data_IF_927703788729
#
_entry.id   IF_927703788729
#
_cell.length_a   1.000
_cell.length_b   1.000
_cell.length_c   1.000
_cell.angle_alpha   90.00
_cell.angle_beta   90.00
_cell.angle_gamma   90.00
#
_symmetry.space_group_name_H-M   'P 1'
#
loop_
_entity.id
_entity.type
_entity.pdbx_description
1 polymer ?
#
# COMPACT_ATOMS: atom_id res chain seq x y z
N UNK A 1 53.85 -19.01 -70.48
CA UNK A 1 53.21 -19.09 -69.04
C UNK A 1 52.20 -17.99 -67.99
N UNK A 2 51.49 -18.42 -67.80
CA UNK A 2 50.48 -16.90 -67.52
C UNK A 2 50.32 -17.10 -65.71
N UNK A 3 50.36 -15.69 -66.16
CA UNK A 3 49.80 -15.22 -64.34
C UNK A 3 48.20 -14.60 -64.07
N UNK A 4 47.51 -15.44 -63.44
CA UNK A 4 46.15 -14.96 -63.28
C UNK A 4 46.10 -13.61 -62.38
N UNK A 5 45.52 -12.52 -62.56
CA UNK A 5 45.10 -12.03 -61.71
C UNK A 5 43.49 -12.16 -61.66
N UNK A 6 42.98 -12.32 -60.06
CA UNK A 6 42.03 -12.50 -59.64
C UNK A 6 41.15 -11.07 -59.31
N UNK A 7 40.40 -10.69 -59.81
CA UNK A 7 39.30 -9.99 -58.75
C UNK A 7 38.60 -10.06 -57.61
N UNK A 8 38.78 -9.11 -56.64
CA UNK A 8 38.29 -8.48 -55.74
C UNK A 8 36.49 -8.29 -55.85
N UNK A 9 35.53 -9.29 -55.60
CA UNK A 9 34.22 -9.01 -55.45
C UNK A 9 34.19 -8.49 -53.30
N UNK A 10 33.28 -7.46 -53.40
CA UNK A 10 32.58 -7.26 -52.14
C UNK A 10 31.89 -7.72 -51.71
N UNK A 11 31.28 -8.45 -50.87
CA UNK A 11 30.05 -9.31 -49.94
C UNK A 11 29.74 -7.62 -49.76
N UNK A 12 28.53 -7.73 -49.30
CA UNK A 12 27.39 -6.90 -49.07
C UNK A 12 26.78 -7.62 -47.81
N UNK A 13 26.80 -7.60 -46.48
CA UNK A 13 26.21 -8.38 -45.96
C UNK A 13 24.52 -7.86 -45.62
N UNK A 14 23.63 -7.98 -45.76
CA UNK A 14 22.40 -7.69 -45.37
C UNK A 14 21.73 -7.94 -44.39
N UNK A 15 21.97 -7.66 -43.11
CA UNK A 15 21.37 -8.18 -41.62
C UNK A 15 20.09 -7.99 -41.53
N UNK A 16 18.99 -8.42 -41.53
CA UNK A 16 17.83 -8.90 -41.85
C UNK A 16 17.31 -8.78 -40.18
N UNK A 17 16.65 -7.58 -39.50
CA UNK A 17 15.90 -7.73 -38.22
C UNK A 17 15.10 -8.00 -38.40
N UNK A 18 15.29 -9.66 -37.65
CA UNK A 18 13.14 -9.94 -37.13
C UNK A 18 12.75 -9.11 -36.21
N UNK A 19 11.83 -7.74 -36.11
CA UNK A 19 11.62 -7.65 -35.51
C UNK A 19 10.14 -8.60 -35.03
N UNK A 20 10.12 -8.76 -33.69
CA UNK A 20 9.55 -10.35 -33.24
C UNK A 20 8.03 -8.96 -31.95
N UNK A 21 7.25 -8.83 -33.20
CA UNK A 21 6.03 -7.94 -32.69
C UNK A 21 5.68 -9.04 -31.67
N UNK A 22 5.34 -9.27 -30.43
CA UNK A 22 4.68 -9.83 -28.81
C UNK A 22 3.31 -9.61 -29.24
N UNK A 23 2.86 -11.04 -30.18
CA UNK A 23 1.14 -10.52 -29.71
C UNK A 23 0.85 -11.18 -28.38
N UNK A 24 0.25 -10.05 -27.81
CA UNK A 24 -0.28 -10.91 -26.71
C UNK A 24 -1.15 -11.52 -26.63
N UNK A 25 -1.22 -12.72 -26.32
CA UNK A 25 -2.32 -13.85 -25.95
C UNK A 25 -3.41 -13.07 -25.13
N UNK A 26 -5.09 -13.09 -25.79
CA UNK A 26 -5.77 -12.59 -25.09
C UNK A 26 -5.81 -13.35 -23.46
N UNK A 27 -5.55 -12.15 -22.41
CA UNK A 27 -5.43 -12.56 -21.02
C UNK A 27 -6.60 -13.56 -20.51
N UNK A 28 -6.78 -14.14 -19.93
CA UNK A 28 -7.33 -15.15 -19.12
C UNK A 28 -7.99 -13.90 -18.15
N UNK A 29 -9.17 -13.80 -17.75
CA UNK A 29 -9.90 -12.87 -16.96
C UNK A 29 -8.87 -12.75 -15.26
N UNK A 30 -9.12 -11.99 -14.66
CA UNK A 30 -8.16 -11.65 -13.42
C UNK A 30 -9.08 -12.28 -12.28
N UNK A 31 -8.46 -12.85 -11.72
CA UNK A 31 -8.87 -13.78 -10.61
C UNK A 31 -9.39 -12.78 -9.40
N UNK A 32 -10.28 -12.18 -9.42
CA UNK A 32 -10.90 -11.30 -8.29
C UNK A 32 -10.89 -12.17 -7.28
N UNK A 33 -11.28 -11.47 -5.95
CA UNK A 33 -11.41 -11.88 -4.02
C UNK A 33 -12.49 -10.47 -3.87
N UNK A 34 -13.28 -11.53 -3.52
CA UNK A 34 -14.18 -10.42 -2.58
C UNK A 34 -15.40 -11.41 -2.18
N UNK A 35 -15.84 -10.65 -1.12
CA UNK A 35 -17.61 -11.22 -0.23
C UNK A 35 -18.26 -11.56 -1.69
N UNK A 36 -18.84 -13.07 -1.74
CA UNK A 36 -20.28 -12.74 -2.63
C UNK A 36 -21.89 -13.03 -1.39
N UNK A 37 -21.32 -13.19 -0.42
CA UNK A 37 -22.73 -13.07 0.38
C UNK A 37 -22.21 -12.07 1.53
N UNK A 38 -23.32 -11.50 2.15
CA UNK A 38 -23.20 -10.50 3.36
C UNK A 38 -22.52 -11.29 4.59
N UNK A 39 -22.55 -12.57 4.29
CA UNK A 39 -22.01 -13.52 5.69
C UNK A 39 -19.99 -13.73 5.27
N UNK A 40 -20.04 -13.90 4.01
CA UNK A 40 -18.82 -13.89 3.70
C UNK A 40 -17.69 -12.48 4.42
N UNK A 41 -16.06 -12.85 4.48
CA UNK A 41 -15.50 -11.95 5.19
C UNK A 41 -14.76 -10.71 4.56
N UNK A 42 -15.04 -9.99 5.09
CA UNK A 42 -14.69 -8.46 4.24
C UNK A 42 -13.51 -8.18 3.72
N UNK A 43 -12.83 -9.08 2.94
CA UNK A 43 -11.47 -9.26 1.87
C UNK A 43 -11.70 -9.10 0.56
N UNK A 44 -10.96 -8.12 0.19
CA UNK A 44 -10.62 -8.43 -1.49
C UNK A 44 -9.52 -8.05 -2.18
N UNK A 45 -9.05 -8.58 -2.97
CA UNK A 45 -8.61 -8.01 -3.78
C UNK A 45 -8.33 -8.98 -5.38
N UNK A 46 -6.89 -9.28 -5.77
CA UNK A 46 -6.67 -9.89 -6.84
C UNK A 46 -5.93 -11.28 -6.41
N UNK A 47 -6.22 -12.68 -6.81
CA UNK A 47 -5.24 -13.43 -6.78
C UNK A 47 -3.47 -13.37 -7.20
N UNK A 48 -3.00 -13.85 -6.31
CA UNK A 48 -1.95 -13.50 -6.56
C UNK A 48 -1.07 -12.25 -6.39
N UNK A 49 -1.80 -10.94 -6.30
CA UNK A 49 -1.68 -9.75 -5.64
C UNK A 49 -1.88 -9.25 -4.52
N UNK A 50 -1.97 -7.76 -3.91
CA UNK A 50 -2.28 -7.49 -3.05
C UNK A 50 -3.60 -7.86 -2.62
N UNK A 51 -4.11 -7.86 -1.09
CA UNK A 51 -5.28 -8.37 -0.69
C UNK A 51 -5.39 -7.22 0.44
N UNK A 52 -6.74 -6.66 0.55
CA UNK A 52 -7.36 -5.60 1.67
C UNK A 52 -8.73 -5.92 2.36
N UNK A 53 -8.58 -5.96 3.40
CA UNK A 53 -9.59 -6.36 4.54
C UNK A 53 -9.86 -5.36 5.49
N UNK A 54 -11.56 -5.46 6.08
CA UNK A 54 -11.82 -5.00 7.04
C UNK A 54 -12.51 -5.52 7.64
N UNK A 55 -12.40 -4.94 9.66
CA UNK A 55 -12.72 -6.28 10.73
C UNK A 55 -13.90 -6.75 10.00
N UNK A 56 -14.60 -7.83 10.19
CA UNK A 56 -13.15 -8.49 11.22
C UNK A 56 -12.67 -9.69 10.09
N UNK A 57 -12.67 -9.34 8.75
CA UNK A 57 -11.72 -9.95 7.99
C UNK A 57 -10.17 -10.10 8.39
N UNK A 58 -9.80 -11.41 7.57
CA UNK A 58 -8.43 -11.40 7.74
C UNK A 58 -7.91 -12.02 6.46
N UNK A 59 -6.39 -10.74 6.04
CA UNK A 59 -6.06 -10.94 4.87
C UNK A 59 -4.75 -12.23 4.77
N UNK A 60 -4.66 -13.11 5.65
CA UNK A 60 -3.98 -14.24 6.29
C UNK A 60 -4.56 -15.36 6.59
N UNK A 61 -5.96 -15.08 6.92
CA UNK A 61 -6.29 -16.60 7.25
C UNK A 61 -6.59 -16.52 9.03
N UNK A 62 -7.68 -17.13 9.82
CA UNK A 62 -7.71 -17.13 10.82
C UNK A 62 -9.16 -15.42 11.29
N UNK A 63 -9.17 -15.50 12.63
CA UNK A 63 -10.19 -14.87 13.13
C UNK A 63 -9.73 -14.83 14.89
N UNK A 64 -9.65 -13.34 15.31
CA UNK A 64 -10.19 -12.05 13.90
C UNK A 64 -9.16 -11.19 13.57
N UNK A 65 -9.26 -11.28 12.43
CA UNK A 65 -7.83 -10.63 11.76
C UNK A 65 -6.98 -9.28 11.99
N UNK A 66 -6.96 -8.69 13.50
CA UNK A 66 -6.70 -7.89 13.92
C UNK A 66 -7.85 -6.71 14.56
N UNK A 67 -7.12 -5.77 14.25
CA UNK A 67 -8.26 -4.44 15.29
C UNK A 67 -9.18 -3.58 14.53
N UNK A 68 -10.52 -3.20 14.89
CA UNK A 68 -11.44 -2.29 14.02
C UNK A 68 -10.62 -1.00 13.87
N UNK A 69 -11.37 -0.30 12.95
CA UNK A 69 -10.81 1.31 12.48
C UNK A 69 -9.42 1.35 11.51
N UNK A 70 -8.43 -0.22 11.07
CA UNK A 70 -7.70 -0.37 10.18
C UNK A 70 -8.21 -1.25 9.30
N UNK A 71 -7.89 -0.66 7.63
CA UNK A 71 -7.85 -1.40 6.65
C UNK A 71 -6.43 -2.67 6.94
N UNK A 72 -6.59 -4.05 6.52
CA UNK A 72 -5.63 -4.95 6.70
C UNK A 72 -5.00 -4.73 5.02
N UNK A 73 -3.76 -4.36 4.77
CA UNK A 73 -3.04 -4.86 3.41
C UNK A 73 -1.99 -6.63 4.14
N UNK A 74 -2.35 -7.05 2.74
CA UNK A 74 -2.02 -8.48 2.88
C UNK A 74 -1.22 -8.66 1.54
N UNK A 75 -0.20 -9.48 1.55
CA UNK A 75 0.50 -9.62 0.19
C UNK A 75 1.04 -11.42 0.18
N UNK A 76 1.13 -12.34 -1.06
CA UNK A 76 1.63 -13.18 -0.97
C UNK A 76 3.51 -13.41 -0.67
N UNK A 77 3.90 -12.93 0.13
CA UNK A 77 5.33 -12.87 0.85
C UNK A 77 5.83 -14.26 1.52
N UNK A 78 4.51 -15.14 1.73
CA UNK A 78 5.31 -16.71 2.62
C UNK A 78 5.61 -17.51 1.65
N UNK A 79 6.37 -18.54 1.29
CA UNK A 79 7.49 -19.15 1.33
C UNK A 79 6.72 -20.22 -0.37
N UNK A 80 5.02 -20.04 0.50
CA UNK A 80 4.40 -21.41 0.04
C UNK A 80 3.42 -20.28 -1.25
N UNK A 81 3.60 -19.15 -1.08
CA UNK A 81 2.73 -18.04 -1.89
C UNK A 81 1.39 -17.98 -1.39
N UNK A 82 1.54 -18.41 -0.22
CA UNK A 82 0.38 -17.74 0.97
C UNK A 82 0.49 -16.34 1.63
N UNK A 83 -0.93 -15.48 1.90
CA UNK A 83 -0.71 -14.19 2.39
C UNK A 83 -0.09 -14.18 3.71
N UNK A 84 1.07 -13.30 3.77
CA UNK A 84 1.28 -12.39 5.11
C UNK A 84 0.63 -10.75 5.21
N UNK A 85 0.20 -10.73 6.57
CA UNK A 85 -0.15 -9.14 7.07
C UNK A 85 0.87 -8.08 6.91
N UNK A 86 1.18 -7.30 5.84
CA UNK A 86 2.40 -6.49 5.61
C UNK A 86 1.88 -5.24 6.18
N UNK A 87 1.11 -4.76 6.38
CA UNK A 87 0.41 -3.12 7.01
C UNK A 87 -1.27 -2.92 7.51
N UNK A 88 -1.40 -1.47 7.83
CA UNK A 88 -2.48 -1.66 8.39
C UNK A 88 -2.49 -0.11 7.81
N UNK A 89 -3.65 0.32 7.32
CA UNK A 89 -4.01 1.63 7.23
C UNK A 89 -5.02 2.46 7.90
N UNK A 90 -4.71 3.30 8.82
CA UNK A 90 -5.38 4.25 9.49
C UNK A 90 -5.80 5.59 8.81
N UNK A 91 -7.19 5.42 9.07
CA UNK A 91 -7.93 6.41 8.20
C UNK A 91 -8.18 7.79 9.79
N UNK A 92 -7.46 9.11 9.71
CA UNK A 92 -6.73 10.14 10.47
C UNK A 92 -7.04 11.07 9.96
N UNK A 93 -8.30 11.53 9.89
CA UNK A 93 -9.00 12.92 9.58
C UNK A 93 -8.28 14.47 10.70
N UNK A 94 -8.43 15.03 10.00
CA UNK A 94 -7.71 16.60 10.74
C UNK A 94 -9.07 17.80 10.31
N UNK A 95 -9.44 17.99 12.30
CA UNK A 95 -10.50 19.54 11.84
C UNK A 95 -9.70 20.13 12.76
N UNK A 96 -9.51 21.71 11.93
CA UNK A 96 -8.44 22.55 12.85
C UNK A 96 -7.43 21.25 13.61
N UNK A 97 -7.35 21.85 14.81
CA UNK A 97 -6.27 21.11 15.48
C UNK A 97 -6.61 19.97 16.29
N UNK A 98 -7.24 19.37 16.23
CA UNK A 98 -7.79 17.94 16.59
C UNK A 98 -7.89 16.81 15.37
N UNK A 99 -7.50 15.92 15.52
CA UNK A 99 -6.96 15.18 14.42
C UNK A 99 -7.88 13.57 15.51
N UNK A 100 -8.61 13.01 14.20
CA UNK A 100 -9.38 11.88 14.16
C UNK A 100 -8.21 10.84 14.69
N UNK A 101 -8.64 9.44 14.84
CA UNK A 101 -8.11 8.28 15.07
C UNK A 101 -8.81 7.00 14.84
N UNK A 102 -8.94 6.55 13.63
CA UNK A 102 -9.74 5.34 13.14
C UNK A 102 -9.61 4.19 14.34
N UNK A 103 -8.10 4.07 14.82
CA UNK A 103 -7.94 2.40 15.45
C UNK A 103 -8.55 2.63 16.84
N UNK A 104 -8.74 4.15 17.61
CA UNK A 104 -8.30 4.35 18.83
C UNK A 104 -9.37 4.92 19.76
N UNK A 105 -10.15 5.67 18.43
CA UNK A 105 -11.70 6.47 19.34
C UNK A 105 -12.18 5.04 19.33
N UNK A 106 -13.10 4.92 20.47
CA UNK A 106 -14.25 4.33 20.12
C UNK A 106 -15.26 4.59 19.33
N UNK A 107 -16.05 3.20 19.07
CA UNK A 107 -17.34 4.20 18.52
C UNK A 107 -18.70 4.48 18.99
N UNK A 108 -19.14 5.43 18.49
CA UNK A 108 -20.04 5.62 18.83
C UNK A 108 -21.75 4.74 18.87
N UNK A 109 -21.21 3.77 18.30
CA UNK A 109 -22.34 2.77 17.47
C UNK A 109 -22.63 1.97 18.69
N UNK A 110 -21.57 0.94 19.07
CA UNK A 110 -20.85 -0.16 20.30
C UNK A 110 -20.56 0.50 21.59
N UNK A 111 -19.86 1.37 21.33
CA UNK A 111 -18.97 1.88 22.95
C UNK A 111 -17.59 0.97 22.31
N UNK A 112 -17.21 0.17 21.66
CA UNK A 112 -16.09 -0.33 21.41
C UNK A 112 -14.68 0.29 21.12
N UNK A 113 -13.52 0.07 21.26
CA UNK A 113 -12.49 0.65 20.28
C UNK A 113 -12.41 0.26 19.15
N UNK A 114 -11.88 1.68 18.26
CA UNK A 114 -11.77 1.65 16.76
C UNK A 114 -13.33 2.41 16.16
N UNK A 115 -13.55 2.36 15.34
CA UNK A 115 -14.47 2.91 14.02
C UNK A 115 -14.75 2.04 13.64
N UNK A 116 -16.10 1.82 13.01
CA UNK A 116 -16.49 0.88 12.70
C UNK A 116 -16.25 1.50 10.76
N UNK A 117 -16.26 0.63 10.02
CA UNK A 117 -15.83 0.93 8.77
C UNK A 117 -16.98 -0.56 7.91
N UNK A 118 -17.51 -0.13 7.15
CA UNK A 118 -18.10 -1.07 6.17
C UNK A 118 -18.38 -1.04 4.94
N UNK A 119 -18.29 -2.00 3.90
CA UNK A 119 -18.47 -1.87 2.25
C UNK A 119 -19.60 -1.59 1.91
N UNK A 120 -20.29 -0.78 1.11
CA UNK A 120 -21.60 -0.54 0.33
C UNK A 120 -21.46 -1.25 -1.19
N UNK A 121 -22.21 -2.25 -1.98
CA UNK A 121 -22.34 -1.67 -3.25
C UNK A 121 -22.27 -0.63 -3.75
N UNK A 122 -21.56 -0.44 -4.91
CA UNK A 122 -21.79 0.69 -5.63
C UNK A 122 -22.68 0.86 -6.58
N UNK A 123 -23.96 1.33 -6.36
CA UNK A 123 -24.98 1.77 -7.01
C UNK A 123 -25.96 0.55 -8.21
N UNK A 124 -26.78 0.79 -8.96
CA UNK A 124 -28.19 -0.49 -8.70
C UNK A 124 -27.34 -1.56 -10.04
N UNK A 125 -26.38 -1.67 -10.40
CA UNK A 125 -25.52 -2.24 -11.41
C UNK A 125 -25.09 -3.61 -11.09
N UNK A 126 -25.60 -4.17 -9.92
CA UNK A 126 -25.18 -5.37 -9.43
C UNK A 126 -26.24 -6.69 -10.48
N UNK A 127 -26.18 -6.70 -12.01
CA UNK A 127 -26.85 -7.47 -12.17
C UNK A 127 -26.05 -9.06 -12.95
N UNK A 128 -24.88 -9.36 -12.33
CA UNK A 128 -23.66 -10.45 -12.12
C UNK A 128 -23.42 -10.88 -10.98
N UNK A 129 -24.45 -11.51 -10.16
CA UNK A 129 -24.22 -12.26 -8.98
C UNK A 129 -23.27 -11.60 -8.10
N UNK A 130 -22.89 -10.03 -7.98
CA UNK A 130 -21.85 -9.64 -7.48
C UNK A 130 -21.48 -9.81 -6.47
N UNK A 131 -20.04 -9.60 -6.25
CA UNK A 131 -19.26 -9.28 -4.97
C UNK A 131 -19.66 -8.09 -4.19
N UNK A 132 -19.57 -7.59 -3.07
CA UNK A 132 -19.87 -6.77 -2.56
C UNK A 132 -18.72 -5.44 -2.51
N UNK A 133 -18.48 -5.43 -4.07
CA UNK A 133 -17.80 -4.59 -4.44
C UNK A 133 -17.59 -4.96 -6.20
N UNK A 134 -17.54 -3.57 -7.08
CA UNK A 134 -17.50 -3.70 -7.99
C UNK A 134 -16.63 -4.09 -9.54
N UNK A 135 -16.94 -4.90 -10.22
CA UNK A 135 -15.73 -5.30 -11.38
C UNK A 135 -16.23 -5.00 -12.49
N UNK A 136 -15.30 -3.83 -13.32
CA UNK A 136 -15.69 -3.30 -14.40
C UNK A 136 -14.52 -3.99 -15.51
N UNK A 137 -14.88 -3.80 -16.54
CA UNK A 137 -13.32 -4.02 -17.47
C UNK A 137 -13.42 -2.18 -17.99
N UNK A 138 -12.11 -2.27 -18.34
CA UNK A 138 -11.89 -1.05 -18.73
C UNK A 138 -11.62 -1.24 -20.66
N UNK A 139 -10.59 -0.22 -20.58
CA UNK A 139 -10.12 -0.61 -21.94
C UNK A 139 -8.80 -1.19 -22.44
N UNK A 140 -8.42 -1.80 -23.29
CA UNK A 140 -7.36 -3.27 -23.85
C UNK A 140 -7.19 -4.45 -22.80
N UNK A 141 -8.44 -4.34 -22.05
CA UNK A 141 -8.67 -5.83 -21.47
C UNK A 141 -8.37 -5.78 -19.68
N UNK A 142 -7.93 -4.36 -19.39
CA UNK A 142 -7.38 -4.15 -18.25
C UNK A 142 -8.73 -4.20 -17.45
N UNK A 143 -8.98 -5.05 -16.27
CA UNK A 143 -10.02 -5.15 -15.48
C UNK A 143 -9.90 -4.01 -14.10
N UNK A 144 -11.18 -3.80 -13.41
CA UNK A 144 -11.19 -2.96 -12.07
C UNK A 144 -12.01 -2.99 -11.28
N UNK A 145 -11.33 -3.10 -10.17
CA UNK A 145 -11.85 -3.46 -8.98
C UNK A 145 -12.52 -2.02 -7.96
N UNK A 146 -14.00 -1.72 -8.12
CA UNK A 146 -14.11 -0.88 -6.37
C UNK A 146 -15.01 -1.00 -5.48
N UNK A 147 -15.00 -1.05 -4.83
CA UNK A 147 -15.58 -0.75 -3.49
C UNK A 147 -15.69 0.28 -2.88
N UNK A 148 -17.04 0.61 -2.33
CA UNK A 148 -17.12 2.12 -1.32
C UNK A 148 -17.12 1.66 -0.22
N UNK A 149 -15.96 2.21 0.71
CA UNK A 149 -15.77 1.79 1.97
C UNK A 149 -16.23 3.15 2.56
N UNK A 150 -17.58 2.47 3.29
CA UNK A 150 -18.12 3.88 4.63
C UNK A 150 -17.04 3.74 5.95
N UNK A 151 -17.53 4.88 6.58
CA UNK A 151 -16.50 5.61 8.07
C UNK A 151 -17.04 5.77 8.58
N UNK A 152 -17.44 5.21 10.02
CA UNK A 152 -18.03 5.99 11.24
C UNK A 152 -17.71 7.36 11.18
N UNK A 153 -18.21 8.51 11.78
CA UNK A 153 -17.85 9.71 12.07
C UNK A 153 -17.28 9.84 13.38
N UNK A 154 -16.08 10.64 13.23
CA UNK A 154 -15.42 11.28 14.06
C UNK A 154 -15.44 11.60 14.98
N UNK A 155 -14.71 11.92 16.02
CA UNK A 155 -15.61 12.79 17.49
C UNK A 155 -15.04 14.16 16.95
N UNK A 156 -13.91 14.56 16.28
CA UNK A 156 -13.76 16.00 15.58
C UNK A 156 -14.89 16.01 14.51
N UNK A 157 -15.74 15.11 14.20
CA UNK A 157 -16.71 16.07 13.11
C UNK A 157 -16.58 15.36 11.60
N UNK A 158 -15.31 15.11 11.53
CA UNK A 158 -15.44 14.18 10.22
C UNK A 158 -15.45 13.54 10.15
N UNK A 159 -15.98 13.76 8.82
CA UNK A 159 -17.11 11.80 8.41
C UNK A 159 -16.51 11.44 6.64
N UNK A 160 -15.43 10.95 6.58
CA UNK A 160 -14.78 10.72 5.32
C UNK A 160 -15.57 9.44 4.85
N UNK A 161 -15.57 8.95 3.40
CA UNK A 161 -15.75 7.72 2.70
C UNK A 161 -14.59 7.50 1.57
N UNK A 162 -14.13 6.25 1.73
CA UNK A 162 -13.12 6.12 0.54
C UNK A 162 -13.40 4.66 -0.71
N UNK A 163 -13.06 5.04 -1.75
CA UNK A 163 -13.61 4.42 -2.85
C UNK A 163 -12.20 3.86 -3.35
N UNK A 164 -12.01 2.65 -2.51
CA UNK A 164 -10.57 1.76 -2.66
C UNK A 164 -11.16 1.06 -4.29
N UNK A 165 -9.90 1.15 -4.77
CA UNK A 165 -9.96 0.48 -6.27
C UNK A 165 -8.24 -0.41 -6.41
N UNK A 166 -8.86 -1.77 -7.23
CA UNK A 166 -7.53 -2.02 -8.09
C UNK A 166 -7.72 -2.07 -9.26
N UNK A 167 -6.49 -2.59 -10.14
CA UNK A 167 -6.27 -2.59 -11.42
C UNK A 167 -5.74 -3.93 -11.87
N UNK A 168 -6.40 -4.81 -12.94
CA UNK A 168 -5.47 -6.22 -13.47
C UNK A 168 -3.90 -6.20 -13.74
N UNK A 169 -4.06 -5.11 -13.89
CA UNK A 169 -2.25 -4.22 -14.86
C UNK A 169 -1.57 -3.70 -13.61
N UNK A 170 -2.01 -3.48 -12.36
CA UNK A 170 -1.33 -3.40 -10.97
C UNK A 170 -1.63 -4.01 -9.93
N UNK A 171 -1.55 -5.26 -9.95
CA UNK A 171 -2.00 -6.33 -8.80
C UNK A 171 -1.34 -6.22 -7.56
N UNK A 172 -0.81 -5.30 -7.38
CA UNK A 172 0.69 -4.75 -6.63
C UNK A 172 0.10 -3.66 -5.85
N UNK A 173 -0.64 -3.04 -6.33
CA UNK A 173 -1.48 -1.07 -5.96
C UNK A 173 -2.93 -1.30 -5.45
N UNK A 174 -2.98 -0.98 -4.70
CA UNK A 174 -4.17 -0.03 -4.06
C UNK A 174 -4.47 1.58 -4.23
N UNK A 175 -5.56 2.10 -4.68
CA UNK A 175 -5.79 3.25 -4.84
C UNK A 175 -6.96 3.62 -3.95
N UNK A 176 -6.62 4.58 -2.92
CA UNK A 176 -7.56 5.29 -2.08
C UNK A 176 -8.53 6.46 -2.50
N UNK A 177 -8.95 6.78 -2.92
CA UNK A 177 -10.08 8.00 -2.95
C UNK A 177 -10.71 8.48 -2.10
N UNK A 178 -10.18 9.32 -1.25
CA UNK A 178 -10.85 10.05 -0.17
C UNK A 178 -12.28 11.21 -0.51
N UNK A 179 -13.07 11.28 0.02
CA UNK A 179 -14.25 12.05 0.01
C UNK A 179 -14.73 12.39 1.43
N UNK A 180 -15.61 13.60 1.43
CA UNK A 180 -16.34 14.02 2.32
C UNK A 180 -17.76 13.45 2.30
N UNK A 181 -18.27 13.46 3.69
CA UNK A 181 -19.72 13.07 3.19
C UNK A 181 -20.70 14.33 3.63
N UNK A 182 -21.53 14.77 2.66
CA UNK A 182 -22.30 15.81 3.30
C UNK A 182 -22.61 16.49 4.76
N UNK A 183 -22.25 15.83 5.85
CA UNK A 183 -22.60 16.05 7.13
C UNK A 183 -21.20 16.37 7.81
N UNK A 184 -20.48 15.69 6.98
CA UNK A 184 -18.52 16.21 7.34
C UNK A 184 -18.14 17.32 7.70
N UNK A 185 -17.96 17.52 9.04
CA UNK A 185 -16.87 19.07 9.29
C UNK A 185 -15.54 19.24 7.97
N UNK A 186 -15.19 20.37 7.69
CA UNK A 186 -14.50 20.90 7.10
C UNK A 186 -13.06 19.93 6.91
N UNK A 187 -12.34 19.05 7.13
CA UNK A 187 -11.20 18.53 7.31
C UNK A 187 -10.13 19.47 5.99
N UNK A 188 -9.34 19.15 7.24
CA UNK A 188 -7.80 20.18 6.82
C UNK A 188 -6.63 19.18 6.15
N UNK A 189 -6.77 17.83 6.99
CA UNK A 189 -6.22 16.95 5.90
C UNK A 189 -6.66 15.26 6.15
N UNK A 190 -7.09 14.19 5.59
CA UNK A 190 -7.32 13.20 6.01
C UNK A 190 -6.30 12.67 5.46
N UNK A 191 -5.41 11.92 6.80
CA UNK A 191 -4.49 11.21 6.54
C UNK A 191 -4.86 9.49 6.16
N UNK A 192 -4.03 9.07 5.81
CA UNK A 192 -3.98 7.77 5.26
C UNK A 192 -2.37 7.35 6.00
N UNK A 193 -2.73 6.95 6.88
CA UNK A 193 -1.34 6.53 7.43
C UNK A 193 -1.17 4.38 7.74
N UNK A 194 -0.23 3.86 7.06
CA UNK A 194 0.72 3.28 6.75
C UNK A 194 1.20 2.63 8.32
N UNK A 195 0.61 2.21 8.86
CA UNK A 195 1.45 1.35 10.29
C UNK A 195 1.71 0.33 10.03
N UNK A 196 3.08 0.29 11.06
CA UNK A 196 3.70 -1.57 11.36
C UNK A 196 3.79 -1.97 10.45
N UNK A 197 4.88 -1.06 9.60
CA UNK A 197 5.13 -1.72 8.15
C UNK A 197 5.77 -3.32 8.37
N UNK A 198 5.65 -4.30 7.55
CA UNK A 198 6.19 -5.50 7.65
C UNK A 198 6.33 -6.08 9.44
N UNK A 199 4.83 -5.76 10.32
CA UNK A 199 5.38 -5.84 11.51
C UNK A 199 6.35 -5.43 12.64
N UNK A 200 6.36 -3.80 12.28
CA UNK A 200 7.14 -3.50 13.03
C UNK A 200 8.63 -3.09 12.45
N UNK A 201 8.91 -3.59 11.46
CA UNK A 201 10.52 -3.85 10.16
C UNK A 201 10.51 -2.97 9.64
N UNK A 202 9.77 -2.13 9.12
CA UNK A 202 10.68 -1.45 8.03
C UNK A 202 11.58 -0.37 8.66
N UNK A 203 12.65 -0.02 8.11
CA UNK A 203 13.75 0.76 8.76
C UNK A 203 14.19 1.82 7.70
N UNK A 204 14.19 1.48 6.28
CA UNK A 204 15.01 2.23 5.37
C UNK A 204 13.62 2.81 4.50
N UNK A 205 13.65 4.39 4.37
CA UNK A 205 13.08 5.20 3.60
C UNK A 205 14.32 5.45 2.12
N UNK A 206 12.91 5.28 1.53
CA UNK A 206 13.81 5.58 0.16
C UNK A 206 13.41 7.19 -0.36
N UNK A 207 14.14 8.22 -0.59
CA UNK A 207 14.07 9.60 -1.10
C UNK A 207 14.69 9.56 -2.48
N UNK A 208 14.39 10.18 -3.08
CA UNK A 208 14.94 10.64 -4.51
C UNK A 208 16.21 10.50 -4.93
N UNK A 209 17.08 11.09 -3.82
CA UNK A 209 18.31 11.29 -3.82
C UNK A 209 19.27 10.37 -2.91
N UNK A 210 18.70 9.79 -1.63
CA UNK A 210 19.31 9.10 -0.65
C UNK A 210 18.48 8.24 -0.24
N UNK A 211 18.15 7.36 0.45
CA UNK A 211 18.19 5.66 1.39
C UNK A 211 18.59 6.51 2.81
N UNK A 212 17.25 6.88 3.85
CA UNK A 212 17.61 7.22 4.83
C UNK A 212 17.28 5.74 6.39
N UNK A 213 17.95 5.44 6.89
CA UNK A 213 17.76 4.53 7.79
C UNK A 213 17.26 5.34 9.17
N UNK A 214 16.05 4.31 10.00
CA UNK A 214 15.17 4.65 11.24
C UNK A 214 16.12 4.81 12.19
N UNK A 215 17.26 4.03 12.10
CA UNK A 215 18.50 4.07 13.21
C UNK A 215 19.67 5.42 13.05
N UNK A 216 19.55 5.75 11.97
CA UNK A 216 20.63 6.95 11.64
C UNK A 216 19.15 8.01 11.60
N UNK A 217 18.20 8.35 12.28
CA UNK A 217 17.09 9.32 11.75
C UNK A 217 16.69 9.65 13.62
N UNK A 218 17.02 8.25 14.50
CA UNK A 218 16.42 8.22 15.87
C UNK A 218 17.04 7.63 16.34
N UNK A 219 18.80 7.51 16.53
CA UNK A 219 19.97 7.20 17.20
C UNK A 219 19.60 7.19 18.70
N UNK A 220 18.55 7.78 19.63
CA UNK A 220 18.75 7.43 20.97
C UNK A 220 17.51 7.34 21.44
N UNK A 221 16.75 6.96 20.25
CA UNK A 221 15.41 6.74 20.88
C UNK A 221 14.84 4.99 21.55
N UNK A 222 14.78 5.25 22.37
CA UNK A 222 14.51 4.52 23.82
C UNK A 222 13.19 3.89 23.99
N UNK A 223 12.16 5.23 23.70
CA UNK A 223 10.83 4.59 24.73
C UNK A 223 9.54 4.08 24.51
N UNK A 224 8.80 3.75 24.85
CA UNK A 224 8.12 3.09 24.34
C UNK A 224 7.01 3.88 23.55
N UNK A 225 6.93 4.96 23.69
CA UNK A 225 6.40 6.53 23.16
C UNK A 225 6.81 6.44 21.95
N UNK A 226 6.05 6.84 20.69
CA UNK A 226 6.49 7.40 19.40
C UNK A 226 7.87 8.29 19.45
N UNK A 227 8.87 7.99 18.50
CA UNK A 227 9.70 8.97 17.99
C UNK A 227 9.11 10.29 17.30
N UNK A 228 9.75 11.66 17.85
CA UNK A 228 9.08 13.02 17.25
C UNK A 228 9.05 12.20 15.58
N UNK A 229 7.93 12.99 14.89
CA UNK A 229 7.94 12.90 13.69
C UNK A 229 8.88 13.67 12.83
N UNK A 230 9.40 13.32 11.37
CA UNK A 230 10.03 14.00 11.09
C UNK A 230 9.01 14.13 9.25
N UNK A 231 9.33 15.19 8.76
CA UNK A 231 9.11 15.61 7.88
C UNK A 231 9.97 15.60 6.26
N UNK A 232 9.57 15.04 5.37
CA UNK A 232 10.32 15.44 3.68
C UNK A 232 9.21 16.02 2.85
N UNK A 233 9.30 17.01 2.22
CA UNK A 233 8.96 17.89 1.30
C UNK A 233 8.96 17.34 0.09
N UNK A 234 8.23 17.71 -0.96
CA UNK A 234 7.74 17.02 -2.41
C UNK A 234 9.00 16.94 -2.73
N UNK A 235 10.18 18.24 -3.14
CA UNK A 235 11.29 18.27 -3.66
C UNK A 235 12.10 17.23 -3.31
N UNK A 236 11.92 16.45 -2.34
CA UNK A 236 13.25 15.60 -1.67
C UNK A 236 12.40 14.12 -2.11
N UNK A 237 11.26 14.11 -2.78
CA UNK A 237 10.75 12.25 -3.23
C UNK A 237 10.89 12.16 -4.76
N UNK A 238 10.86 11.12 -4.61
CA UNK A 238 10.93 10.56 -6.02
C UNK A 238 9.69 10.72 -7.22
N UNK A 239 10.21 11.07 -8.29
CA UNK A 239 9.14 10.83 -9.24
C UNK A 239 9.71 9.88 -10.41
N UNK A 240 8.38 9.15 -10.75
CA UNK A 240 8.19 8.17 -11.82
C UNK A 240 8.61 8.75 -13.14
N UNK A 241 9.04 7.52 -14.15
CA UNK A 241 8.76 8.09 -15.26
C UNK A 241 7.52 9.30 -15.84
N UNK A 242 6.22 8.44 -15.38
CA UNK A 242 5.18 9.43 -15.74
C UNK A 242 4.77 10.44 -15.25
N UNK A 243 5.64 10.44 -14.03
CA UNK A 243 5.91 12.24 -13.52
C UNK A 243 4.92 11.95 -12.36
N UNK A 244 4.76 10.41 -11.50
CA UNK A 244 3.94 10.29 -10.41
C UNK A 244 4.86 10.42 -9.05
N UNK A 245 4.69 10.68 -8.00
CA UNK A 245 5.49 10.80 -6.69
C UNK A 245 5.21 9.70 -6.46
N UNK A 246 6.57 9.47 -6.16
CA UNK A 246 6.69 7.85 -5.47
C UNK A 246 7.89 8.55 -4.18
N UNK A 247 7.55 7.42 -2.92
CA UNK A 247 7.85 7.20 -1.60
C UNK A 247 7.82 5.70 -1.48
N UNK A 248 9.20 4.88 -1.06
CA UNK A 248 9.37 3.84 -0.29
C UNK A 248 9.80 3.72 0.95
N UNK A 249 9.04 2.59 1.51
CA UNK A 249 10.13 1.95 2.66
C UNK A 249 10.47 0.42 2.64
N UNK A 250 11.69 0.00 3.24
CA UNK A 250 12.06 -1.59 3.23
C UNK A 250 12.73 -1.70 4.61
N UNK A 251 12.23 -3.51 4.75
CA UNK A 251 13.54 -3.81 5.81
C UNK A 251 15.12 -3.43 5.49
N UNK A 252 15.79 -3.47 6.65
CA UNK A 252 17.31 -3.47 6.36
C UNK A 252 17.26 -4.95 6.76
N UNK A 253 17.12 -5.66 6.85
CA UNK A 253 17.05 -7.22 7.19
C UNK A 253 17.68 -7.86 5.48
N UNK A 254 18.26 -9.43 5.27
CA UNK A 254 18.16 -9.95 3.91
C UNK A 254 16.75 -11.10 4.69
N UNK A 255 17.05 -11.28 5.49
CA UNK A 255 16.28 -12.83 5.56
C UNK A 255 15.45 -11.68 6.59
N UNK A 256 14.28 -11.27 7.11
CA UNK A 256 13.46 -10.98 8.02
C UNK A 256 12.79 -11.79 8.92
N UNK A 257 12.63 -12.82 8.26
CA UNK A 257 11.72 -14.41 8.36
C UNK A 257 12.11 -15.15 9.07
N UNK A 258 13.51 -14.84 9.29
CA UNK A 258 14.80 -15.57 10.33
C UNK A 258 14.52 -15.23 12.09
N UNK A 259 13.31 -14.03 12.01
CA UNK A 259 13.39 -12.92 13.30
C UNK A 259 12.34 -13.52 13.99
N UNK A 260 11.79 -14.32 15.54
CA UNK A 260 10.88 -14.55 16.38
C UNK A 260 11.13 -13.24 17.53
N UNK A 261 10.20 -12.45 17.47
CA UNK A 261 10.28 -11.37 18.05
C UNK A 261 10.21 -11.27 19.41
N UNK A 262 9.33 -12.64 19.74
CA UNK A 262 8.89 -13.27 20.92
C UNK A 262 9.13 -14.67 20.77
N UNK A 263 9.95 -15.04 21.90
CA UNK A 263 10.36 -16.61 22.49
C UNK A 263 8.90 -17.64 22.44
N UNK A 264 7.61 -17.22 23.41
CA UNK A 264 7.06 -18.26 23.15
C UNK A 264 5.79 -17.64 22.58
N UNK A 265 5.62 -16.97 21.35
CA UNK A 265 4.42 -16.43 20.72
C UNK A 265 5.09 -16.34 19.10
N UNK A 266 4.04 -16.35 18.50
CA UNK A 266 4.13 -15.63 16.87
C UNK A 266 3.54 -14.40 16.84
N UNK A 267 2.88 -13.88 18.20
CA UNK A 267 2.76 -12.38 17.99
C UNK A 267 3.58 -11.47 17.25
N UNK A 268 3.72 -10.83 16.22
CA UNK A 268 4.62 -10.18 15.60
C UNK A 268 5.44 -10.37 14.70
N UNK A 269 5.36 -11.92 14.90
CA UNK A 269 6.47 -12.38 13.60
C UNK A 269 5.63 -12.41 12.35
N UNK A 270 6.61 -11.82 11.48
CA UNK A 270 6.72 -11.38 10.27
C UNK A 270 7.77 -13.00 9.62
N UNK A 271 6.61 -13.63 8.76
CA UNK A 271 7.45 -14.73 8.01
C UNK A 271 7.47 -14.86 6.42
N UNK A 272 7.29 -13.48 6.02
CA UNK A 272 7.05 -13.22 4.72
C UNK A 272 8.59 -12.99 4.30
N UNK A 273 8.61 -12.69 2.82
CA UNK A 273 10.05 -12.34 2.24
C UNK A 273 9.92 -10.63 2.25
N UNK A 274 11.40 -10.34 1.84
CA UNK A 274 11.41 -8.87 1.86
C UNK A 274 10.33 -8.02 0.99
N UNK A 275 10.12 -7.16 1.00
CA UNK A 275 9.14 -6.53 0.32
C UNK A 275 9.24 -4.66 0.45
N UNK A 276 9.33 -4.34 -0.86
CA UNK A 276 8.96 -2.89 -1.11
C UNK A 276 7.51 -2.34 -0.56
N UNK A 277 7.44 -1.32 0.39
CA UNK A 277 5.81 -0.76 0.37
C UNK A 277 6.63 0.83 0.17
N UNK A 278 5.13 1.37 -0.43
CA UNK A 278 5.11 2.45 -1.40
C UNK A 278 4.29 3.15 -1.31
N UNK A 279 3.86 4.76 -0.95
CA UNK A 279 3.35 5.18 -1.46
C UNK A 279 3.05 6.39 -2.75
N UNK A 280 2.24 6.41 -3.73
CA UNK A 280 2.08 6.81 -5.07
C UNK A 280 1.32 7.97 -4.81
N UNK A 281 1.31 9.24 -5.64
CA UNK A 281 0.36 10.24 -6.25
C UNK A 281 0.85 10.31 -7.62
N UNK A 282 -0.80 10.09 -8.24
CA UNK A 282 -0.50 10.54 -9.90
C UNK A 282 -0.27 11.76 -9.72
N UNK A 283 0.95 12.07 -11.12
CA UNK A 283 1.44 13.32 -11.61
C UNK A 283 -0.08 14.59 -11.86
N UNK A 284 -1.35 14.18 -11.54
CA UNK A 284 -2.09 15.07 -11.91
C UNK A 284 -2.72 15.40 -10.46
N UNK A 285 -2.41 14.99 -9.81
CA UNK A 285 -3.01 15.29 -8.22
C UNK A 285 -1.88 15.79 -7.21
N UNK A 286 -0.56 16.70 -7.95
CA UNK A 286 0.57 17.26 -7.39
C UNK A 286 -0.44 18.91 -6.82
N UNK A 287 0.31 18.81 -5.62
CA UNK A 287 -0.11 19.92 -4.92
C UNK A 287 1.02 20.46 -4.25
N UNK A 288 1.20 21.54 -4.02
CA UNK A 288 1.83 22.28 -2.84
C UNK A 288 2.12 21.73 -1.54
N UNK A 289 1.18 21.21 -1.03
CA UNK A 289 1.21 20.70 0.70
C UNK A 289 1.71 19.55 0.54
N UNK A 290 2.02 18.98 -0.65
CA UNK A 290 2.66 17.32 -0.71
C UNK A 290 3.95 17.09 0.13
N UNK A 291 3.87 16.16 1.09
CA UNK A 291 5.00 15.70 1.96
C UNK A 291 4.96 14.46 2.51
N UNK A 292 5.55 13.73 2.45
CA UNK A 292 6.24 12.55 3.56
C UNK A 292 6.58 13.03 4.97
N UNK A 293 5.38 11.97 5.87
CA UNK A 293 5.87 12.15 7.68
C UNK A 293 6.09 11.09 8.25
N UNK A 294 7.22 10.75 8.79
CA UNK A 294 7.18 9.29 9.53
C UNK A 294 7.65 9.53 10.79
N UNK A 295 7.50 8.62 11.92
CA UNK A 295 7.67 8.34 13.07
C UNK A 295 8.02 6.90 13.22
N UNK A 296 8.54 6.82 14.13
CA UNK A 296 9.29 5.20 14.84
C UNK A 296 8.98 4.91 15.83
N UNK A 297 8.88 3.56 16.29
CA UNK A 297 9.15 2.99 17.92
C UNK A 297 10.17 1.92 18.08
N UNK A 298 10.41 2.21 19.15
CA UNK A 298 11.82 1.37 20.01
C UNK A 298 10.96 -0.62 20.41
N UNK A 299 9.65 -0.58 20.45
CA UNK A 299 9.16 -1.36 20.62
C UNK A 299 7.63 -1.99 20.47
N UNK A 300 7.61 -3.28 20.51
CA UNK A 300 6.59 -3.24 19.38
C UNK A 300 4.81 -2.96 20.21
N UNK A 301 3.55 -2.87 19.67
CA UNK A 301 2.87 -1.76 20.08
C UNK A 301 2.05 -2.42 21.29
N UNK A 302 1.45 -2.23 22.36
CA UNK A 302 0.83 -1.71 23.64
C UNK A 302 2.15 -3.08 24.32
N UNK A 303 3.17 -3.29 24.31
CA UNK A 303 3.91 -3.82 24.80
C UNK A 303 5.88 -2.97 25.34
N UNK A 304 6.08 -3.59 26.10
CA UNK A 304 7.54 -3.46 26.39
C UNK A 304 8.88 -4.68 25.36
N UNK A 305 8.27 -5.09 24.47
CA UNK A 305 9.34 -6.04 23.91
C UNK A 305 10.22 -4.67 23.19
N UNK A 306 11.37 -4.67 23.15
CA UNK A 306 12.19 -4.01 21.80
C UNK A 306 11.91 -4.76 20.33
N UNK A 307 12.08 -4.41 19.69
CA UNK A 307 11.76 -4.63 18.07
C UNK A 307 13.45 -5.07 18.10
N UNK A 308 13.58 -6.44 17.60
CA UNK A 308 14.75 -6.64 17.14
C UNK A 308 15.41 -5.98 16.04
N UNK A 309 16.94 -5.64 16.19
CA UNK A 309 17.11 -5.10 15.40
C UNK A 309 17.32 -3.11 15.40
N UNK A 310 16.44 -2.84 16.92
CA UNK A 310 16.31 -1.16 16.51
C UNK A 310 15.22 -0.63 16.65
N UNK A 311 14.98 0.70 16.73
CA UNK A 311 13.80 1.62 16.35
C UNK A 311 13.66 1.13 14.54
N UNK A 312 12.39 0.89 13.96
CA UNK A 312 11.71 0.84 13.48
C UNK A 312 10.67 2.02 12.97
N UNK A 313 10.07 2.08 12.04
CA UNK A 313 9.45 3.19 11.25
C UNK A 313 8.18 2.57 12.05
N UNK A 314 7.07 3.18 12.61
CA UNK A 314 5.79 2.80 12.67
C UNK A 314 4.58 3.46 11.77
N UNK A 315 4.89 4.76 11.82
CA UNK A 315 3.79 5.45 10.29
C UNK A 315 4.86 5.81 8.98
N UNK A 316 4.31 6.13 8.47
CA UNK A 316 4.94 6.00 6.75
C UNK A 316 3.98 6.17 5.92
N UNK A 317 3.72 8.28 5.97
CA UNK A 317 2.57 8.71 5.08
C UNK A 317 2.90 9.85 4.27
N UNK A 318 2.64 9.08 3.07
CA UNK A 318 2.40 10.69 1.98
C UNK A 318 1.00 11.70 2.50
N UNK A 319 1.29 12.63 2.97
CA UNK A 319 0.23 13.86 3.25
C UNK A 319 -0.07 14.83 2.59
N UNK A 320 -1.29 15.23 2.16
CA UNK A 320 -1.63 16.74 1.60
C UNK A 320 -2.69 17.21 1.71
N UNK A 321 -3.14 18.35 1.77
CA UNK A 321 -4.46 19.30 2.38
C UNK A 321 -5.28 18.51 1.66
N UNK A 322 -6.56 18.45 2.13
CA UNK A 322 -7.73 17.83 2.00
C UNK A 322 -8.32 18.33 0.59
N UNK A 323 -8.98 17.54 0.12
CA UNK A 323 -9.52 17.95 -1.12
C UNK A 323 -10.65 16.79 -1.89
N UNK A 324 -11.42 17.40 -2.14
CA UNK A 324 -12.82 15.87 -2.71
C UNK A 324 -12.02 15.13 -3.62
N UNK A 325 -12.07 14.08 -3.59
CA UNK A 325 -11.57 13.31 -4.74
C UNK A 325 -9.93 13.30 -4.29
N UNK A 326 -9.70 13.25 -3.43
CA UNK A 326 -8.04 13.55 -3.56
C UNK A 326 -7.47 11.75 -3.46
N UNK A 327 -6.81 11.57 -3.87
CA UNK A 327 -6.04 10.29 -4.55
C UNK A 327 -4.70 9.94 -3.62
N UNK A 328 -4.08 8.87 -3.52
CA UNK A 328 -3.28 8.09 -2.57
C UNK A 328 -3.43 6.42 -2.90
N UNK A 329 -2.19 6.24 -3.47
CA UNK A 329 -1.89 4.53 -4.40
C UNK A 329 -0.82 4.21 -3.16
N UNK A 330 -1.34 3.54 -2.41
CA UNK A 330 -0.55 2.01 -1.38
C UNK A 330 0.28 0.93 -2.35
N UNK A 331 0.97 0.60 -2.43
CA UNK A 331 1.56 -0.56 -3.01
C UNK A 331 2.67 -1.32 -2.10
N UNK A 332 2.63 -2.54 -2.82
CA UNK A 332 3.44 -3.68 -2.56
C UNK A 332 4.06 -4.70 -3.39
N UNK A 333 5.83 -4.36 -3.46
CA UNK A 333 5.97 -5.56 -4.40
C UNK A 333 7.45 -5.87 -3.81
N UNK A 334 7.90 -7.34 -4.34
CA UNK A 334 9.11 -7.92 -3.91
C UNK A 334 10.34 -7.39 -4.50
N UNK A 335 10.29 -6.73 -6.08
CA UNK A 335 11.15 -5.32 -6.29
C UNK A 335 11.49 -4.82 -5.33
N UNK A 336 12.70 -4.16 -5.86
CA UNK A 336 13.43 -3.45 -4.95
C UNK A 336 12.71 -1.58 -5.30
N UNK A 337 12.95 -0.47 -4.57
CA UNK A 337 12.79 0.64 -4.72
C UNK A 337 13.12 0.63 -6.44
N UNK A 338 14.57 1.07 -6.42
CA UNK A 338 15.02 1.20 -7.91
C UNK A 338 14.51 0.49 -8.60
N UNK A 339 14.32 -0.51 -8.99
CA UNK A 339 13.72 -1.54 -9.71
C UNK A 339 12.39 -1.34 -10.51
N UNK A 340 11.23 -0.70 -9.02
CA UNK A 340 10.02 -0.04 -9.34
C UNK A 340 10.15 1.87 -9.99
N UNK A 341 11.34 2.46 -9.59
CA UNK A 341 11.92 3.81 -10.19
C UNK A 341 12.41 3.49 -11.87
N UNK A 342 13.33 2.55 -12.03
CA UNK A 342 13.71 2.27 -13.66
C UNK A 342 12.53 1.48 -14.44
N UNK A 343 11.95 0.65 -13.99
CA UNK A 343 10.70 -0.23 -14.60
C UNK A 343 9.59 0.54 -15.43
N UNK A 344 9.25 2.34 -15.53
CA UNK A 344 8.59 2.24 -15.94
C UNK A 344 8.92 3.82 -17.25
#
# INVERSE_FOLDING_TARGET
>A
MTRHRVRQSKSVFLSLALSFIFLRSPGRAAEWVGPLRETDKPVWGIEGGLRFGIFPGSVTGGDPGGPRGLIRIGYPTLQNGAYDLVNFIAIEPVVGRKKGFSELEPSRLDGKPGKLFWALPKFEESRSGGRNGYVRALSDGVERLEVLLRVEKFANGAHPYLVLSQQSDAPGEISFTIHAEPDSAAMDYCILSATMGNKGRARLLWLKDQTLSSLALYPDHKSVDFARSTFFPVYALHFNSPGDVFVAVTNDEENPAAVHPFPDSEAWFYGGAKVTQYWKQPKGALRDGLHVRVNARYTYWQSRQPIPGGVAFENFELRDRFYEGQQFIFGVSTQTPAELTKGF
#
